data_IF_184631254903
#
_entry.id   IF_184631254903
#
_cell.length_a   1.000
_cell.length_b   1.000
_cell.length_c   1.000
_cell.angle_alpha   90.00
_cell.angle_beta   90.00
_cell.angle_gamma   90.00
#
_symmetry.space_group_name_H-M   'P 1'
#
loop_
_entity.id
_entity.type
_entity.pdbx_description
1 polymer ?
#
# COMPACT_ATOMS: atom_id res chain seq x y z
N UNK A 1 2.16 -8.70 17.96
CA UNK A 1 1.29 -9.62 18.53
C UNK A 1 1.29 -10.76 19.86
N UNK A 2 2.73 -11.35 20.02
CA UNK A 2 3.21 -12.06 21.10
C UNK A 2 2.47 -11.76 22.93
N UNK A 3 2.53 -10.16 22.50
CA UNK A 3 1.98 -10.16 23.69
C UNK A 3 0.28 -10.36 23.89
N UNK A 4 -0.23 -9.88 22.86
CA UNK A 4 -1.47 -9.94 22.74
C UNK A 4 -1.89 -11.06 23.04
N UNK A 5 -1.60 -12.24 22.59
CA UNK A 5 -1.44 -13.99 23.13
C UNK A 5 -1.49 -14.09 24.39
N UNK A 6 -0.71 -13.41 25.04
CA UNK A 6 0.30 -13.66 26.39
C UNK A 6 -0.74 -13.53 27.36
N UNK A 7 -1.27 -12.33 27.01
CA UNK A 7 -2.46 -11.16 28.10
C UNK A 7 -4.27 -12.33 27.92
N UNK A 8 -4.10 -12.79 26.40
CA UNK A 8 -5.58 -13.86 26.82
C UNK A 8 -5.01 -14.73 27.35
N UNK A 9 -4.00 -15.05 27.17
CA UNK A 9 -3.44 -16.65 28.04
C UNK A 9 -3.84 -16.38 29.43
N UNK A 10 -3.30 -15.19 30.15
CA UNK A 10 -3.66 -14.75 31.11
C UNK A 10 -4.94 -14.77 31.74
N UNK A 11 -6.05 -14.17 30.86
CA UNK A 11 -7.48 -14.25 30.87
C UNK A 11 -7.90 -15.59 30.88
N UNK A 12 -7.44 -16.27 30.28
CA UNK A 12 -8.13 -17.74 29.68
C UNK A 12 -7.44 -18.90 31.23
N UNK A 13 -6.82 -18.22 32.01
CA UNK A 13 -5.90 -18.88 32.72
C UNK A 13 -5.50 -20.09 32.28
N UNK A 14 -4.66 -19.83 31.04
CA UNK A 14 -4.07 -21.14 30.26
C UNK A 14 -1.52 -19.86 30.42
N UNK A 15 -1.48 -21.17 30.05
CA UNK A 15 -0.19 -20.97 29.99
C UNK A 15 0.00 -20.38 28.50
N UNK A 16 1.05 -19.70 28.30
CA UNK A 16 1.35 -19.15 26.96
C UNK A 16 2.28 -20.19 26.50
N UNK A 17 2.21 -20.85 24.99
CA UNK A 17 3.42 -21.58 24.66
C UNK A 17 4.32 -20.23 24.51
N UNK A 18 5.67 -20.67 23.57
CA UNK A 18 6.75 -20.35 23.68
C UNK A 18 6.28 -18.89 22.27
N UNK A 19 7.59 -18.07 22.08
CA UNK A 19 7.57 -16.81 20.92
C UNK A 19 7.28 -17.69 20.05
N UNK A 20 8.09 -18.54 19.55
CA UNK A 20 8.88 -18.93 18.40
C UNK A 20 7.49 -19.73 17.81
N UNK A 21 7.09 -20.32 18.58
CA UNK A 21 6.00 -21.45 18.53
C UNK A 21 4.73 -20.76 17.50
N UNK A 22 4.36 -19.78 18.60
CA UNK A 22 3.05 -18.98 18.46
C UNK A 22 3.51 -18.18 17.08
N UNK A 23 4.39 -17.51 16.74
CA UNK A 23 5.27 -16.82 15.24
C UNK A 23 5.05 -17.88 14.24
N UNK A 24 5.60 -18.91 14.46
CA UNK A 24 5.63 -20.44 13.49
C UNK A 24 4.31 -20.34 13.38
N UNK A 25 3.17 -20.87 14.41
CA UNK A 25 1.59 -21.04 13.83
C UNK A 25 1.17 -19.98 13.14
N UNK A 26 1.52 -18.60 13.90
CA UNK A 26 0.79 -17.17 12.72
C UNK A 26 0.98 -16.96 11.47
N UNK A 27 2.66 -17.27 11.12
CA UNK A 27 3.22 -17.23 9.72
C UNK A 27 2.63 -18.51 8.50
N UNK A 28 2.94 -19.62 9.18
CA UNK A 28 2.22 -20.88 8.35
C UNK A 28 0.84 -21.18 8.63
N UNK A 29 0.40 -21.51 9.73
CA UNK A 29 -1.00 -21.98 10.02
C UNK A 29 -2.12 -20.85 9.14
N UNK A 30 -2.34 -20.07 10.32
CA UNK A 30 -3.31 -18.87 9.94
C UNK A 30 -2.75 -18.01 8.59
N UNK A 31 -1.81 -18.18 7.76
CA UNK A 31 -1.01 -17.48 6.64
C UNK A 31 -1.53 -16.03 6.60
N UNK A 32 -0.87 -15.40 7.61
CA UNK A 32 -1.20 -14.27 7.92
C UNK A 32 0.05 -13.63 7.44
N UNK A 33 0.63 -13.83 5.45
CA UNK A 33 0.98 -12.71 4.92
C UNK A 33 0.20 -11.28 4.88
N UNK A 34 0.56 -10.51 5.38
CA UNK A 34 0.63 -9.29 5.03
C UNK A 34 0.09 -8.87 3.83
N UNK A 35 -1.67 -9.11 3.27
CA UNK A 35 -2.14 -9.27 2.11
C UNK A 35 -1.67 -8.29 1.29
N UNK A 36 -1.10 -8.23 0.15
CA UNK A 36 -0.65 -7.40 -0.74
C UNK A 36 -1.84 -5.98 -0.41
N UNK A 37 -0.88 -4.92 -0.27
CA UNK A 37 -2.68 -3.56 -0.10
C UNK A 37 -2.64 -3.48 -0.99
N UNK A 38 -4.27 -3.84 -1.56
CA UNK A 38 -4.94 -3.28 -2.27
C UNK A 38 -5.06 -1.78 -2.53
N UNK A 39 -4.34 -1.59 -3.84
CA UNK A 39 -4.24 -0.58 -4.92
C UNK A 39 -4.76 0.44 -4.41
N UNK A 40 -3.95 1.67 -3.20
CA UNK A 40 -4.40 3.03 -3.39
C UNK A 40 -4.61 3.88 -4.46
N UNK A 41 -5.32 4.92 -4.56
CA UNK A 41 -5.61 5.32 -5.48
C UNK A 41 -4.31 6.23 -5.19
N UNK A 42 -3.86 6.50 -6.77
CA UNK A 42 -2.65 7.46 -6.28
C UNK A 42 -3.54 8.94 -6.75
N UNK A 43 -3.16 9.84 -5.41
CA UNK A 43 -3.66 11.22 -5.71
C UNK A 43 -3.74 12.05 -6.90
N UNK A 44 -3.07 12.00 -7.62
CA UNK A 44 -3.00 12.74 -8.82
C UNK A 44 -3.99 11.82 -9.74
N UNK A 45 -4.13 11.26 -9.74
CA UNK A 45 -5.47 9.96 -10.80
C UNK A 45 -7.30 10.51 -10.08
N UNK A 46 -6.88 10.97 -8.77
CA UNK A 46 -8.33 11.13 -7.98
C UNK A 46 -8.31 12.55 -8.83
N UNK A 47 -7.18 13.14 -8.30
CA UNK A 47 -7.31 15.01 -9.11
C UNK A 47 -8.04 14.98 -10.36
N UNK A 48 -7.09 14.18 -11.43
CA UNK A 48 -7.67 14.08 -12.79
C UNK A 48 -8.87 14.09 -12.72
N UNK A 49 -9.53 12.90 -12.29
CA UNK A 49 -10.77 12.48 -11.96
C UNK A 49 -12.05 13.38 -12.09
N UNK A 50 -11.54 14.27 -10.83
CA UNK A 50 -12.40 15.50 -10.07
C UNK A 50 -12.36 16.43 -11.58
N UNK A 51 -11.34 16.63 -11.89
CA UNK A 51 -11.11 17.92 -12.83
C UNK A 51 -11.64 17.50 -14.36
N UNK A 52 -11.67 16.14 -14.65
CA UNK A 52 -12.68 15.53 -16.01
C UNK A 52 -13.75 15.80 -15.55
N UNK A 53 -14.45 15.68 -14.75
CA UNK A 53 -16.28 15.60 -14.34
C UNK A 53 -16.59 17.09 -14.14
N UNK A 54 -15.83 17.87 -14.29
CA UNK A 54 -16.36 19.06 -14.49
C UNK A 54 -17.29 19.78 -15.79
N UNK A 55 -18.38 20.09 -15.29
CA UNK A 55 -19.17 20.73 -16.62
C UNK A 55 -18.37 21.50 -17.21
N UNK A 56 -18.23 22.55 -16.57
CA UNK A 56 -17.38 23.78 -17.08
C UNK A 56 -16.24 23.90 -17.56
N UNK A 57 -15.85 23.07 -17.78
CA UNK A 57 -14.31 22.82 -18.69
C UNK A 57 -14.81 23.13 -20.70
N UNK A 58 -13.99 23.90 -20.81
CA UNK A 58 -14.18 23.83 -22.12
C UNK A 58 -13.48 22.87 -22.86
N UNK A 59 -13.67 22.53 -24.47
CA UNK A 59 -12.91 21.42 -25.44
C UNK A 59 -12.13 21.23 -25.03
N UNK A 60 -10.78 22.07 -25.15
CA UNK A 60 -9.56 22.05 -25.40
C UNK A 60 -8.93 22.12 -23.98
N UNK A 61 -9.46 22.63 -22.75
CA UNK A 61 -9.07 21.77 -21.28
C UNK A 61 -9.53 19.94 -20.89
N UNK A 62 -10.69 19.90 -21.42
CA UNK A 62 -10.84 18.85 -21.32
C UNK A 62 -10.22 17.49 -21.98
N UNK A 63 -9.76 18.21 -23.35
CA UNK A 63 -8.50 17.19 -24.05
C UNK A 63 -7.15 17.19 -23.52
N UNK A 64 -6.94 18.21 -22.91
CA UNK A 64 -5.54 18.61 -22.34
C UNK A 64 -5.60 17.45 -20.92
N UNK A 65 -6.49 17.96 -20.52
CA UNK A 65 -6.90 17.11 -18.81
C UNK A 65 -6.96 15.12 -19.48
N UNK A 66 -7.65 15.03 -20.42
CA UNK A 66 -7.20 13.67 -20.70
C UNK A 66 -6.19 12.94 -21.30
N UNK A 67 -5.68 13.32 -22.04
CA UNK A 67 -4.27 13.46 -22.44
C UNK A 67 -3.41 13.50 -21.05
N UNK A 68 -3.23 14.68 -20.13
CA UNK A 68 -2.23 14.21 -19.27
C UNK A 68 -3.18 12.88 -18.39
N UNK A 69 -4.23 12.96 -17.99
CA UNK A 69 -4.60 11.14 -17.00
C UNK A 69 -3.86 10.61 -17.76
N UNK A 70 -4.15 10.08 -19.19
CA UNK A 70 -3.83 8.80 -19.67
C UNK A 70 -2.03 8.82 -19.63
N UNK A 71 -1.64 9.45 -19.87
CA UNK A 71 0.01 9.74 -19.85
C UNK A 71 0.35 9.19 -18.74
N UNK A 72 -0.11 9.99 -17.60
CA UNK A 72 0.18 9.35 -16.23
C UNK A 72 -0.31 7.90 -15.53
N UNK A 73 -1.71 7.51 -15.82
CA UNK A 73 -1.99 5.99 -16.48
C UNK A 73 -0.53 5.36 -16.79
N UNK A 74 -0.23 5.64 -18.39
CA UNK A 74 1.06 4.64 -18.76
C UNK A 74 2.01 4.70 -18.05
N UNK A 75 2.28 5.86 -17.40
CA UNK A 75 3.70 6.01 -16.62
C UNK A 75 3.18 5.05 -15.55
N UNK A 76 2.13 4.77 -15.16
CA UNK A 76 2.17 4.28 -13.78
C UNK A 76 2.43 2.35 -14.11
N UNK A 77 1.67 2.71 -15.37
CA UNK A 77 1.44 0.86 -15.76
C UNK A 77 2.92 0.65 -15.89
N UNK A 78 4.01 1.28 -16.30
CA UNK A 78 5.11 1.08 -17.16
C UNK A 78 5.99 0.98 -16.11
N UNK A 79 5.90 1.68 -14.79
CA UNK A 79 6.76 1.29 -13.34
C UNK A 79 6.59 0.08 -13.02
N UNK A 80 5.03 -0.43 -12.72
CA UNK A 80 3.97 -1.67 -12.44
C UNK A 80 5.12 -2.66 -13.41
N UNK A 81 5.16 -2.64 -14.75
CA UNK A 81 5.47 -4.23 -15.55
C UNK A 81 7.00 -3.67 -15.18
N UNK A 82 7.67 -2.61 -15.16
CA UNK A 82 9.59 -2.80 -15.24
C UNK A 82 9.87 -3.47 -13.62
N UNK A 83 9.24 -3.10 -12.09
CA UNK A 83 8.71 -3.87 -11.03
C UNK A 83 8.79 -5.38 -10.78
N UNK A 84 7.70 -5.87 -11.76
CA UNK A 84 7.05 -7.24 -11.77
C UNK A 84 8.17 -7.70 -12.49
N UNK A 85 8.62 -7.27 -13.69
CA UNK A 85 9.85 -7.66 -14.87
C UNK A 85 11.35 -7.71 -13.77
N UNK A 86 12.08 -6.76 -12.84
CA UNK A 86 13.05 -6.86 -12.45
C UNK A 86 12.73 -7.74 -11.41
N UNK A 87 11.56 -8.01 -10.56
CA UNK A 87 11.12 -9.10 -9.72
C UNK A 87 11.33 -10.48 -10.33
N UNK A 88 10.76 -11.28 -11.23
CA UNK A 88 11.01 -12.04 -12.32
C UNK A 88 12.59 -12.14 -12.34
N UNK A 89 13.26 -11.12 -12.87
CA UNK A 89 14.75 -11.18 -12.96
C UNK A 89 15.58 -12.14 -12.09
N UNK A 90 15.37 -10.95 -11.00
CA UNK A 90 15.94 -11.22 -9.48
C UNK A 90 15.53 -13.04 -9.02
N UNK A 91 14.32 -13.23 -9.28
CA UNK A 91 14.04 -14.90 -8.68
C UNK A 91 14.66 -15.84 -9.27
N UNK A 92 15.45 -15.51 -11.51
CA UNK A 92 16.16 -16.28 -11.99
C UNK A 92 17.35 -15.90 -11.96
N UNK A 93 18.33 -14.90 -11.81
CA UNK A 93 19.37 -14.78 -11.29
C UNK A 93 19.93 -14.56 -10.03
N UNK A 94 20.77 -15.71 -9.60
CA UNK A 94 20.85 -15.73 -8.16
C UNK A 94 22.20 -14.77 -7.60
N UNK A 95 23.04 -13.70 -9.06
CA UNK A 95 23.64 -12.47 -8.71
C UNK A 95 22.66 -11.46 -8.01
N UNK A 96 21.64 -10.92 -8.95
CA UNK A 96 20.59 -9.95 -8.74
C UNK A 96 19.95 -9.87 -7.70
N UNK A 97 19.94 -8.97 -7.20
CA UNK A 97 18.99 -8.44 -6.14
C UNK A 97 17.61 -7.26 -6.51
N UNK A 98 16.82 -7.12 -5.82
CA UNK A 98 15.96 -6.25 -6.61
C UNK A 98 15.37 -5.94 -5.32
N UNK A 99 15.25 -4.67 -5.18
CA UNK A 99 15.04 -3.59 -3.80
C UNK A 99 13.94 -2.58 -4.06
N UNK A 100 12.55 -2.95 -3.68
CA UNK A 100 11.60 -2.15 -3.85
C UNK A 100 11.13 -0.75 -2.62
N UNK A 101 11.28 0.33 -2.31
CA UNK A 101 11.38 0.80 -1.24
C UNK A 101 10.16 1.41 -1.24
N UNK A 102 9.13 1.26 -0.36
CA UNK A 102 7.69 2.34 -0.30
C UNK A 102 8.05 3.41 0.26
N UNK A 103 8.21 4.45 -0.43
CA UNK A 103 8.49 6.21 0.76
C UNK A 103 6.93 6.12 1.32
N UNK A 104 6.33 6.05 1.19
CA UNK A 104 4.80 6.15 2.19
C UNK A 104 4.95 5.90 3.47
N UNK A 105 5.93 5.16 3.61
CA UNK A 105 6.12 4.98 5.62
C UNK A 105 7.54 5.50 5.91
N UNK A 106 8.31 6.36 5.08
CA UNK A 106 9.92 6.09 5.18
C UNK A 106 9.78 7.78 5.47
N UNK A 107 9.22 8.67 5.98
CA UNK A 107 8.91 10.23 6.39
C UNK A 107 8.29 9.84 7.72
N UNK A 108 8.95 10.74 8.28
CA UNK A 108 8.59 10.67 10.08
C UNK A 108 7.74 11.99 9.86
N UNK A 109 6.30 11.63 10.06
CA UNK A 109 5.34 12.58 10.11
C UNK A 109 5.24 13.31 11.31
N UNK A 110 5.70 14.68 11.43
CA UNK A 110 5.12 14.61 12.73
C UNK A 110 3.76 13.87 13.37
N UNK A 111 4.13 14.23 14.63
CA UNK A 111 2.56 13.71 15.35
C UNK A 111 1.82 15.00 14.61
N UNK A 112 0.80 14.41 14.16
CA UNK A 112 -0.20 15.22 13.27
C UNK A 112 -1.38 14.82 14.52
N UNK A 113 -2.00 16.21 15.35
CA UNK A 113 -2.89 16.13 16.27
C UNK A 113 -4.18 15.39 15.51
N UNK A 114 -5.23 14.63 15.77
CA UNK A 114 -5.96 13.47 14.80
C UNK A 114 -7.45 14.75 14.27
N UNK A 115 -6.87 15.71 13.96
CA UNK A 115 -8.47 16.02 13.20
C UNK A 115 -8.24 15.91 11.61
N UNK A 116 -7.21 16.29 11.02
CA UNK A 116 -7.36 16.40 9.72
C UNK A 116 -7.30 15.20 8.91
N UNK A 117 -6.41 13.86 9.17
CA UNK A 117 -5.90 13.06 9.02
C UNK A 117 -7.48 11.52 8.86
N UNK A 118 -8.23 12.15 9.93
CA UNK A 118 -9.32 11.24 10.22
C UNK A 118 -10.69 12.37 9.33
N UNK A 119 -10.80 13.15 8.87
CA UNK A 119 -12.11 13.91 7.80
C UNK A 119 -12.02 13.91 6.56
N UNK A 120 -9.92 13.48 6.31
CA UNK A 120 -10.32 13.60 5.11
C UNK A 120 -10.08 11.77 4.41
N UNK A 121 -9.73 10.81 5.59
CA UNK A 121 -9.85 9.73 5.21
C UNK A 121 -12.11 9.18 4.87
N UNK A 122 -12.79 9.80 5.55
CA UNK A 122 -14.08 9.71 5.67
C UNK A 122 -15.12 10.48 4.27
N UNK A 123 -14.44 11.43 3.96
CA UNK A 123 -14.72 12.13 2.44
C UNK A 123 -14.86 11.46 1.38
#
# INVERSE_FOLDING_TARGET
>A
MYSLYEKRCQEEQKLPINEYVCQYVFNTKFNLHFYISKKDTCKKYDIFKIKISNPELSRDELSQLNTDHELNLRKAELARECMTTDAKNAKRNQISYVCSVDLQKALPFSVLSISDAYYKRNM
#
